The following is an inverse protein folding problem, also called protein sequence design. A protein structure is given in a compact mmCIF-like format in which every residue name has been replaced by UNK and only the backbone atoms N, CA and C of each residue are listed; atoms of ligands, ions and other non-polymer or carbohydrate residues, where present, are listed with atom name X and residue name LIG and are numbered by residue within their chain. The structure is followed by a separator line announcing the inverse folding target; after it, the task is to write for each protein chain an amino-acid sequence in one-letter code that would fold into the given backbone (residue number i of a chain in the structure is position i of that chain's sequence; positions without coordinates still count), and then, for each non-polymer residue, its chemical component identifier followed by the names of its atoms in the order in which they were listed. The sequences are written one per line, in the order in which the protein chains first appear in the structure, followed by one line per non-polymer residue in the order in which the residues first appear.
data_IF_585146560288
#
_entry.id   IF_585146560288
#
_cell.length_a   1.000
_cell.length_b   1.000
_cell.length_c   1.000
_cell.angle_alpha   90.00
_cell.angle_beta   90.00
_cell.angle_gamma   90.00
#
_symmetry.space_group_name_H-M   'P 1'
#
loop_
_entity.id
_entity.type
_entity.pdbx_description
1 polymer ?
#
# COMPACT_ATOMS: atom_id res chain seq x y z
N UNK A 1 -7.31 -79.36 -52.13
CA UNK A 1 -6.47 -78.55 -50.70
C UNK A 1 -5.52 -77.14 -51.08
N UNK A 2 -4.67 -78.05 -51.80
CA UNK A 2 -3.27 -76.91 -51.83
C UNK A 2 -3.38 -75.33 -52.49
N UNK A 3 -4.26 -75.44 -53.65
CA UNK A 3 -4.68 -74.05 -54.39
C UNK A 3 -5.19 -73.14 -53.30
N UNK A 4 -6.25 -74.11 -52.05
CA UNK A 4 -6.54 -73.22 -51.39
C UNK A 4 -6.11 -72.46 -50.07
N UNK A 5 -4.95 -73.38 -49.98
CA UNK A 5 -3.88 -72.68 -48.65
C UNK A 5 -2.76 -71.91 -49.29
N UNK A 6 -2.14 -72.29 -50.98
CA UNK A 6 -1.50 -71.12 -51.27
C UNK A 6 -2.29 -69.71 -50.91
N UNK A 7 -3.68 -69.94 -51.48
CA UNK A 7 -4.49 -68.66 -51.28
C UNK A 7 -4.18 -67.94 -50.39
N UNK A 8 -4.70 -68.62 -49.42
CA UNK A 8 -4.82 -68.29 -47.95
C UNK A 8 -3.09 -67.34 -46.99
N UNK A 9 -2.05 -68.39 -47.51
CA UNK A 9 -0.77 -67.64 -47.46
C UNK A 9 -0.45 -66.57 -48.23
N UNK A 10 -0.62 -66.61 -49.83
CA UNK A 10 -0.87 -65.35 -50.00
C UNK A 10 -1.71 -63.66 -49.79
N UNK A 11 -2.61 -64.20 -48.98
CA UNK A 11 -3.48 -63.20 -48.25
C UNK A 11 -3.00 -62.83 -47.23
N UNK A 12 -2.30 -63.70 -45.99
CA UNK A 12 -1.73 -63.60 -45.51
C UNK A 12 -0.44 -62.38 -45.41
N UNK A 13 0.52 -63.01 -46.17
CA UNK A 13 1.79 -62.25 -46.33
C UNK A 13 1.32 -60.73 -47.33
N UNK A 14 0.27 -60.47 -47.88
CA UNK A 14 -0.34 -59.12 -48.23
C UNK A 14 -0.86 -58.49 -46.27
N UNK A 15 -1.33 -59.17 -46.06
CA UNK A 15 -1.94 -58.21 -44.78
C UNK A 15 -0.73 -57.80 -43.64
N UNK A 16 0.10 -58.90 -43.81
CA UNK A 16 1.08 -58.59 -43.04
C UNK A 16 2.34 -57.60 -43.16
N UNK A 17 2.19 -57.21 -45.21
CA UNK A 17 2.91 -56.24 -45.73
C UNK A 17 2.11 -54.86 -45.37
N UNK A 18 0.89 -55.07 -45.20
CA UNK A 18 0.15 -54.08 -44.77
C UNK A 18 0.27 -53.31 -43.49
N UNK A 19 0.29 -54.34 -42.43
CA UNK A 19 0.53 -54.29 -41.16
C UNK A 19 1.44 -53.58 -40.98
N UNK A 20 2.73 -54.21 -41.55
CA UNK A 20 4.53 -53.53 -41.13
C UNK A 20 4.32 -52.17 -41.66
N UNK A 21 3.37 -51.70 -42.93
CA UNK A 21 3.68 -50.11 -43.47
C UNK A 21 2.93 -49.47 -42.62
N UNK A 22 1.85 -49.88 -42.09
CA UNK A 22 0.92 -48.98 -41.00
C UNK A 22 1.61 -48.40 -39.90
N UNK A 23 2.36 -49.71 -38.98
CA UNK A 23 3.85 -49.71 -37.70
C UNK A 23 4.69 -48.79 -37.90
N UNK A 24 5.30 -49.18 -39.11
CA UNK A 24 6.21 -47.67 -39.59
C UNK A 24 5.83 -46.21 -40.00
N UNK A 25 4.38 -46.05 -40.64
CA UNK A 25 3.95 -45.26 -40.63
C UNK A 25 3.92 -44.43 -39.31
N UNK A 26 2.91 -45.71 -38.04
CA UNK A 26 2.95 -44.89 -36.59
C UNK A 26 4.07 -44.98 -35.83
N UNK A 27 5.16 -45.14 -36.11
CA UNK A 27 6.43 -45.30 -35.50
C UNK A 27 6.86 -43.83 -35.88
N UNK A 28 6.75 -43.34 -37.02
CA UNK A 28 6.99 -42.27 -37.37
C UNK A 28 6.42 -40.75 -36.69
N UNK A 29 5.35 -41.05 -36.64
CA UNK A 29 3.88 -40.10 -36.16
C UNK A 29 4.08 -39.69 -34.72
N UNK A 30 4.53 -40.93 -33.95
CA UNK A 30 4.83 -40.81 -33.04
C UNK A 30 6.24 -40.21 -32.15
N UNK A 31 7.16 -40.14 -33.12
CA UNK A 31 8.29 -39.88 -33.01
C UNK A 31 8.15 -38.44 -33.22
N UNK A 32 7.25 -37.93 -34.38
CA UNK A 32 7.19 -36.33 -35.03
C UNK A 32 6.65 -35.97 -33.21
N UNK A 33 5.54 -36.63 -32.74
CA UNK A 33 4.50 -35.92 -31.84
C UNK A 33 5.27 -36.06 -30.72
N UNK A 34 6.32 -37.03 -30.15
CA UNK A 34 7.20 -36.92 -29.14
C UNK A 34 8.44 -35.88 -29.42
N UNK A 35 8.32 -35.13 -30.88
CA UNK A 35 9.76 -34.16 -30.83
C UNK A 35 8.51 -32.63 -30.63
N UNK A 36 7.20 -32.34 -30.81
CA UNK A 36 7.09 -31.43 -31.28
C UNK A 36 6.15 -31.29 -29.31
N UNK A 37 5.89 -32.35 -28.74
CA UNK A 37 5.55 -32.25 -27.19
C UNK A 37 7.04 -32.34 -26.31
N UNK A 38 8.37 -32.02 -26.92
CA UNK A 38 9.36 -31.96 -26.33
C UNK A 38 9.79 -30.25 -26.62
N UNK A 39 9.14 -29.63 -27.61
CA UNK A 39 9.24 -28.51 -27.73
C UNK A 39 8.05 -27.57 -27.52
N UNK A 40 7.06 -27.97 -27.03
CA UNK A 40 6.47 -27.44 -26.23
C UNK A 40 6.36 -27.08 -25.23
N UNK A 41 7.03 -28.27 -24.62
CA UNK A 41 7.26 -28.48 -22.85
C UNK A 41 8.62 -27.31 -22.89
N UNK A 42 9.13 -27.16 -23.60
CA UNK A 42 10.50 -26.26 -23.23
C UNK A 42 9.54 -24.37 -23.66
N UNK A 43 9.16 -24.53 -24.57
CA UNK A 43 7.97 -23.15 -24.70
C UNK A 43 7.41 -22.80 -23.64
N UNK A 44 6.82 -23.88 -23.32
CA UNK A 44 5.54 -23.79 -21.70
C UNK A 44 7.01 -23.21 -20.18
N UNK A 45 8.26 -23.95 -20.07
CA UNK A 45 8.73 -23.07 -19.30
C UNK A 45 9.32 -22.12 -19.58
N UNK A 46 9.80 -21.52 -20.63
CA UNK A 46 10.22 -20.13 -20.66
C UNK A 46 9.48 -19.29 -20.58
N UNK A 47 8.07 -19.46 -21.17
CA UNK A 47 6.17 -18.47 -20.38
C UNK A 47 6.28 -18.22 -19.18
N UNK A 48 6.55 -20.04 -18.77
CA UNK A 48 6.33 -20.29 -17.06
C UNK A 48 7.32 -19.12 -16.66
N UNK A 49 8.97 -19.06 -16.95
CA UNK A 49 9.89 -18.09 -16.11
C UNK A 49 9.12 -16.68 -17.01
N UNK A 50 9.19 -16.11 -18.09
CA UNK A 50 8.49 -14.75 -18.05
C UNK A 50 7.55 -13.95 -17.31
N UNK A 51 6.84 -15.03 -17.10
CA UNK A 51 5.23 -14.88 -16.23
C UNK A 51 5.67 -14.37 -14.68
N UNK A 52 6.55 -15.22 -14.85
CA UNK A 52 7.21 -14.97 -13.17
C UNK A 52 8.33 -13.92 -13.22
N UNK A 53 8.97 -13.46 -13.88
CA UNK A 53 9.70 -12.24 -13.87
C UNK A 53 8.45 -11.28 -13.89
N UNK A 54 8.04 -11.33 -15.06
CA UNK A 54 6.53 -9.96 -15.57
C UNK A 54 5.94 -10.08 -13.84
N UNK A 55 5.41 -11.18 -13.57
CA UNK A 55 4.61 -10.77 -11.85
C UNK A 55 5.66 -10.14 -10.89
N UNK A 56 6.77 -10.61 -10.69
CA UNK A 56 7.43 -9.92 -9.67
C UNK A 56 8.14 -8.47 -9.94
N UNK A 57 7.84 -7.99 -11.31
CA UNK A 57 8.13 -6.90 -11.64
C UNK A 57 7.41 -5.87 -11.36
N UNK A 58 6.15 -6.53 -11.64
CA UNK A 58 4.84 -5.93 -11.21
C UNK A 58 4.30 -5.37 -9.86
N UNK A 59 4.52 -6.34 -9.09
CA UNK A 59 4.78 -6.47 -7.79
C UNK A 59 5.36 -5.47 -6.97
N UNK A 60 6.73 -5.59 -7.61
CA UNK A 60 7.71 -4.72 -7.32
C UNK A 60 7.22 -2.86 -7.74
N UNK A 61 6.48 -2.48 -8.45
CA UNK A 61 5.57 -1.47 -9.09
C UNK A 61 4.48 -1.35 -8.58
N UNK A 62 3.64 -2.17 -8.02
CA UNK A 62 2.73 -2.09 -6.76
C UNK A 62 2.98 -1.89 -5.89
N UNK A 63 3.86 -2.24 -5.13
CA UNK A 63 4.49 -1.55 -4.01
C UNK A 63 5.29 -0.62 -3.83
N UNK A 64 5.93 0.08 -4.92
CA UNK A 64 6.61 1.20 -5.12
C UNK A 64 5.10 2.34 -5.37
N UNK A 65 4.66 2.14 -5.52
CA UNK A 65 2.66 2.84 -5.92
C UNK A 65 2.28 3.05 -5.03
N UNK A 66 1.86 1.83 -4.01
CA UNK A 66 1.64 1.69 -2.62
C UNK A 66 2.21 2.87 -1.47
N UNK A 67 3.70 2.63 -1.63
CA UNK A 67 4.15 3.47 -0.64
C UNK A 67 4.04 5.18 -1.42
N UNK A 68 4.34 5.37 -2.78
CA UNK A 68 3.69 6.61 -2.85
C UNK A 68 2.81 7.13 -2.06
N UNK A 69 1.42 6.38 -2.46
CA UNK A 69 -0.02 6.67 -2.19
C UNK A 69 0.11 7.02 -0.72
N UNK A 70 0.88 6.35 0.23
CA UNK A 70 1.29 6.99 1.60
C UNK A 70 1.99 8.24 1.42
N UNK A 71 3.20 8.32 1.00
CA UNK A 71 3.75 9.80 1.23
C UNK A 71 2.79 10.81 0.70
N UNK A 72 1.93 10.62 -0.40
CA UNK A 72 1.24 11.33 -0.63
C UNK A 72 0.45 12.07 0.36
N UNK A 73 -0.07 11.42 1.28
CA UNK A 73 -1.11 11.97 2.35
C UNK A 73 -0.25 13.19 2.94
N UNK A 74 1.05 12.64 3.51
CA UNK A 74 1.70 13.40 4.41
C UNK A 74 2.14 15.03 3.50
N UNK A 75 2.47 14.96 2.16
CA UNK A 75 2.83 15.99 1.09
C UNK A 75 1.85 16.91 0.91
N UNK A 76 0.31 15.93 1.07
CA UNK A 76 -0.30 17.10 1.06
C UNK A 76 -1.30 17.74 2.59
N UNK A 77 -0.85 17.22 3.73
CA UNK A 77 -1.27 17.89 4.70
C UNK A 77 -0.12 19.34 5.30
N UNK A 78 1.23 18.74 4.55
CA UNK A 78 2.17 19.97 4.78
C UNK A 78 1.43 21.53 4.59
N UNK A 79 1.35 21.36 3.58
CA UNK A 79 1.23 22.85 2.66
C UNK A 79 -0.25 23.38 3.23
N UNK A 80 -1.28 22.40 4.37
CA UNK A 80 -2.69 22.65 4.57
C UNK A 80 -2.59 23.61 5.80
N UNK A 81 -1.25 22.73 6.79
CA UNK A 81 -1.32 22.96 8.00
C UNK A 81 -1.59 24.65 8.43
N UNK A 82 -0.53 25.54 8.33
CA UNK A 82 -1.13 27.25 7.79
C UNK A 82 -2.77 27.60 7.85
N UNK A 83 -3.44 27.02 7.30
CA UNK A 83 -4.73 27.49 6.84
C UNK A 83 -5.70 26.94 7.65
N UNK A 84 -4.93 25.68 8.16
CA UNK A 84 -5.97 24.87 9.29
C UNK A 84 -6.14 25.44 10.46
N UNK A 85 -4.18 25.96 11.31
CA UNK A 85 -3.88 26.58 12.11
C UNK A 85 -4.83 27.60 12.26
N UNK A 86 -4.98 28.30 11.15
CA UNK A 86 -5.98 29.46 11.26
C UNK A 86 -7.22 29.30 11.30
N UNK A 87 -8.04 28.26 10.71
CA UNK A 87 -9.52 27.75 11.28
C UNK A 87 -9.52 27.55 12.60
N UNK A 88 -8.58 27.02 12.87
CA UNK A 88 -9.29 25.74 14.18
C UNK A 88 -8.85 26.78 15.14
N UNK A 89 -7.83 26.99 15.46
CA UNK A 89 -7.32 28.29 16.82
C UNK A 89 -6.81 29.52 16.77
N UNK A 90 -7.57 30.46 15.60
CA UNK A 90 -7.16 31.77 15.00
C UNK A 90 -5.85 32.40 14.52
N UNK A 91 -5.50 31.11 14.34
CA UNK A 91 -3.90 31.71 14.11
C UNK A 91 -3.37 32.95 13.30
N UNK A 92 -2.95 33.92 13.25
CA UNK A 92 -2.79 34.93 12.33
C UNK A 92 -2.15 34.64 11.15
N UNK A 93 -2.36 35.41 10.01
CA UNK A 93 -1.42 34.80 9.06
C UNK A 93 0.34 34.50 8.91
N UNK A 94 0.60 35.93 9.44
CA UNK A 94 1.91 35.85 10.46
C UNK A 94 2.23 34.78 11.19
N UNK A 95 1.71 34.14 12.37
CA UNK A 95 1.80 33.66 13.78
C UNK A 95 2.40 32.74 13.83
N UNK A 96 2.52 31.63 12.77
CA UNK A 96 3.51 30.55 12.50
C UNK A 96 4.68 30.83 12.81
N UNK A 97 5.29 30.43 13.89
CA UNK A 97 6.66 30.57 14.64
C UNK A 97 7.73 29.91 14.13
N UNK A 98 7.58 28.39 13.84
CA UNK A 98 7.72 26.96 13.53
C UNK A 98 7.17 26.05 12.97
N UNK A 99 7.32 25.39 11.71
CA UNK A 99 7.01 23.98 11.21
C UNK A 99 8.15 23.15 11.15
N UNK A 100 8.31 22.02 11.62
CA UNK A 100 8.88 21.08 11.33
C UNK A 100 8.11 19.76 10.58
N UNK A 101 8.45 19.50 9.42
CA UNK A 101 8.21 17.88 9.07
C UNK A 101 9.17 17.08 8.95
N UNK A 102 9.01 15.76 9.25
CA UNK A 102 8.97 14.35 8.97
C UNK A 102 10.16 14.29 10.03
N UNK A 103 10.28 15.33 11.14
CA UNK A 103 11.11 15.53 12.57
C UNK A 103 11.11 14.17 13.58
N UNK A 104 12.61 14.03 13.40
CA UNK A 104 12.97 12.62 14.57
C UNK A 104 13.51 13.54 15.92
N UNK A 105 12.85 13.36 16.77
CA UNK A 105 13.65 14.08 18.03
C UNK A 105 13.94 12.30 19.45
N UNK A 106 14.86 13.08 20.01
CA UNK A 106 15.31 12.12 20.97
C UNK A 106 14.57 12.44 22.11
N UNK A 107 14.09 11.68 23.04
CA UNK A 107 13.66 11.86 24.62
C UNK A 107 14.31 13.01 25.13
N UNK A 108 14.19 13.76 25.91
CA UNK A 108 15.35 14.98 26.29
C UNK A 108 15.81 13.93 27.31
N UNK A 109 15.27 13.39 28.39
CA UNK A 109 15.61 12.56 29.44
C UNK A 109 15.53 11.09 29.52
N UNK A 110 15.39 10.46 28.41
CA UNK A 110 14.93 9.05 28.52
C UNK A 110 16.30 8.55 27.12
N UNK A 111 16.99 8.35 27.24
CA UNK A 111 18.13 7.72 26.24
C UNK A 111 17.64 6.60 25.37
N UNK A 112 17.71 6.61 24.29
CA UNK A 112 16.98 5.50 23.37
C UNK A 112 15.99 5.58 22.59
N UNK A 113 15.27 6.47 23.67
CA UNK A 113 13.76 7.08 23.31
C UNK A 113 13.25 7.93 22.07
N UNK A 114 13.29 7.55 20.81
CA UNK A 114 13.48 8.61 19.84
C UNK A 114 11.72 7.91 18.56
N UNK A 115 11.56 9.05 18.65
CA UNK A 115 9.85 9.51 18.05
C UNK A 115 10.10 10.34 16.60
N UNK A 116 9.35 10.24 15.57
CA UNK A 116 9.52 10.46 14.50
C UNK A 116 7.96 11.01 14.38
N UNK A 117 7.94 12.52 14.00
CA UNK A 117 6.83 13.38 13.66
C UNK A 117 6.05 13.67 12.59
N UNK A 118 5.32 13.83 11.52
CA UNK A 118 5.15 14.15 10.56
C UNK A 118 5.31 15.54 10.41
N UNK A 119 4.36 16.12 11.03
CA UNK A 119 4.26 18.00 11.13
C UNK A 119 4.17 18.11 13.02
N UNK A 120 4.99 19.11 13.37
CA UNK A 120 5.10 19.68 14.22
C UNK A 120 4.92 21.27 13.80
N UNK A 121 3.86 22.39 14.33
CA UNK A 121 3.73 23.42 13.94
C UNK A 121 3.40 24.31 15.27
N UNK A 122 3.91 25.33 15.64
CA UNK A 122 4.03 25.90 16.03
C UNK A 122 3.25 27.66 15.95
N UNK A 123 2.26 28.34 16.60
CA UNK A 123 1.43 29.31 16.70
C UNK A 123 0.74 29.56 17.85
N UNK A 124 1.44 31.11 17.98
CA UNK A 124 1.02 31.55 19.43
C UNK A 124 1.41 30.40 20.68
N UNK A 125 -0.01 30.73 21.51
CA UNK A 125 0.49 29.50 22.70
C UNK A 125 0.11 27.94 22.19
N UNK A 126 -0.41 27.79 21.24
CA UNK A 126 -0.58 26.37 20.37
C UNK A 126 0.29 25.66 19.57
N UNK A 127 0.58 24.47 20.01
CA UNK A 127 1.15 23.26 19.34
C UNK A 127 0.51 22.58 18.35
N UNK A 128 0.74 21.89 17.59
CA UNK A 128 0.66 21.33 16.66
C UNK A 128 0.86 20.18 16.38
N UNK A 129 0.54 19.00 16.78
CA UNK A 129 1.06 17.86 16.46
C UNK A 129 0.59 16.97 15.45
N UNK A 130 0.76 16.81 14.23
CA UNK A 130 -0.20 15.88 13.16
C UNK A 130 0.68 14.38 13.11
N UNK A 131 -0.61 13.45 13.08
CA UNK A 131 -0.25 12.27 12.04
C UNK A 131 -0.95 11.72 11.23
N UNK A 132 -0.65 11.67 10.22
CA UNK A 132 -0.95 11.11 8.78
C UNK A 132 -0.48 9.51 8.47
N UNK A 133 -1.84 9.02 8.11
CA UNK A 133 -1.66 7.53 7.47
C UNK A 133 -2.68 7.58 6.38
N UNK A 134 -2.03 6.53 5.58
CA UNK A 134 -2.57 5.96 4.36
C UNK A 134 -4.11 5.96 4.69
N UNK A 135 -4.61 5.08 5.24
CA UNK A 135 -5.71 4.30 6.33
C UNK A 135 -5.39 5.03 7.94
N UNK A 136 -7.04 5.15 8.31
CA UNK A 136 -7.46 5.27 9.46
C UNK A 136 -8.43 3.90 10.14
N UNK A 137 -7.66 3.57 11.18
CA UNK A 137 -9.43 2.38 11.58
C UNK A 137 -9.41 2.85 13.13
N UNK A 138 -10.36 3.08 13.54
CA UNK A 138 -10.78 3.31 15.07
C UNK A 138 -9.46 3.30 16.18
N UNK A 139 -8.49 2.28 16.20
CA UNK A 139 -7.72 2.02 17.06
C UNK A 139 -6.67 2.79 16.92
N UNK A 140 -6.13 3.11 15.45
CA UNK A 140 -5.08 3.95 15.39
C UNK A 140 -5.45 5.61 15.77
N UNK A 141 -6.73 6.42 15.54
CA UNK A 141 -7.14 7.22 16.53
C UNK A 141 -7.22 7.12 17.89
N UNK A 142 -7.34 5.94 18.54
CA UNK A 142 -7.16 5.86 19.81
C UNK A 142 -5.81 6.23 20.25
N UNK A 143 -5.10 5.28 19.65
CA UNK A 143 -3.52 5.32 19.77
C UNK A 143 -3.13 6.86 19.85
N UNK A 144 -3.41 7.49 19.10
CA UNK A 144 -2.64 8.69 18.81
C UNK A 144 -3.51 9.61 19.84
N UNK A 145 -4.45 9.76 20.14
CA UNK A 145 -4.99 10.35 21.19
C UNK A 145 -4.22 10.40 22.23
N UNK A 146 -4.22 9.04 22.86
CA UNK A 146 -3.58 8.64 23.94
C UNK A 146 -2.18 8.47 24.50
N UNK A 147 -0.74 8.91 22.82
CA UNK A 147 0.14 9.47 22.92
C UNK A 147 0.21 10.64 23.40
N UNK A 148 -0.28 11.59 22.58
CA UNK A 148 -0.18 13.27 22.73
C UNK A 148 0.10 13.55 24.04
N UNK A 149 -0.21 13.07 25.12
CA UNK A 149 0.39 13.44 26.54
C UNK A 149 1.87 13.15 26.85
N UNK A 150 2.29 11.96 25.95
CA UNK A 150 3.38 11.60 25.93
C UNK A 150 4.60 12.47 24.60
N UNK A 151 4.13 12.41 23.65
CA UNK A 151 4.58 13.32 22.72
C UNK A 151 4.83 14.67 22.81
N UNK A 152 4.26 15.56 23.65
CA UNK A 152 4.50 17.03 24.13
C UNK A 152 5.81 16.63 25.05
N UNK A 153 6.35 16.03 25.67
CA UNK A 153 7.73 15.79 26.58
C UNK A 153 8.74 15.79 25.23
N UNK A 154 8.66 15.67 24.38
CA UNK A 154 9.78 15.73 23.11
C UNK A 154 10.28 17.10 22.69
N UNK A 155 8.94 17.94 23.01
CA UNK A 155 9.71 19.44 22.94
C UNK A 155 9.13 20.28 24.09
N UNK A 156 10.36 20.03 25.07
CA UNK A 156 10.20 21.03 26.41
C UNK A 156 10.39 22.34 25.90
N UNK A 157 11.24 22.88 25.18
CA UNK A 157 10.76 24.34 24.47
C UNK A 157 9.44 24.72 24.26
N UNK A 158 8.27 24.13 24.82
CA UNK A 158 6.77 24.42 24.32
C UNK A 158 5.93 23.89 25.91
N UNK A 159 6.89 23.97 26.77
CA UNK A 159 6.17 23.20 27.75
C UNK A 159 4.88 24.36 28.29
N UNK A 160 5.28 25.68 28.37
CA UNK A 160 3.88 25.97 28.62
C UNK A 160 2.27 26.57 27.76
N UNK A 161 2.60 25.82 26.35
CA UNK A 161 1.64 25.95 25.47
C UNK A 161 0.51 24.63 25.56
N UNK A 162 -0.42 25.07 24.76
CA UNK A 162 -1.56 24.36 24.36
C UNK A 162 -1.27 23.45 23.30
N UNK A 163 -0.76 21.84 23.51
CA UNK A 163 -0.39 21.01 22.62
C UNK A 163 -1.73 20.56 21.99
N UNK A 164 -2.47 20.37 20.97
CA UNK A 164 -3.09 19.77 20.16
C UNK A 164 -2.70 19.15 19.27
N UNK A 165 -3.65 18.26 18.89
CA UNK A 165 -3.86 17.15 18.05
C UNK A 165 -4.41 17.00 16.35
N UNK A 166 -3.87 16.39 15.92
CA UNK A 166 -4.23 16.60 14.55
C UNK A 166 -4.43 15.34 13.53
N UNK A 167 -5.36 14.50 13.50
CA UNK A 167 -5.04 13.00 12.68
C UNK A 167 -5.58 13.53 10.80
N UNK A 168 -4.87 12.95 10.22
CA UNK A 168 -5.18 12.89 8.44
C UNK A 168 -4.77 11.96 8.05
N UNK A 169 -6.27 11.69 7.13
CA UNK A 169 -5.74 10.97 6.06
C UNK A 169 -6.59 11.11 4.55
N UNK A 170 -6.41 10.44 3.44
CA UNK A 170 -7.02 10.86 2.32
C UNK A 170 -8.92 10.77 2.19
N UNK A 171 -9.08 9.67 2.86
CA UNK A 171 -10.44 9.45 3.36
C UNK A 171 -10.51 8.76 4.64
N UNK A 172 -11.61 9.15 5.34
CA UNK A 172 -11.76 9.46 6.46
C UNK A 172 -13.81 8.95 6.98
N UNK A 173 -14.00 8.10 7.20
CA UNK A 173 -15.08 7.61 7.16
C UNK A 173 -15.91 8.59 8.55
N UNK A 174 -16.76 9.04 8.34
CA UNK A 174 -17.95 9.92 8.96
C UNK A 174 -18.05 8.87 10.42
N UNK A 175 -17.91 7.85 10.74
CA UNK A 175 -17.32 7.71 12.06
C UNK A 175 -16.56 7.61 12.67
N UNK A 176 -15.27 7.84 11.75
CA UNK A 176 -13.58 8.05 12.62
C UNK A 176 -13.77 9.49 12.68
N UNK A 177 -14.37 10.20 12.21
CA UNK A 177 -14.61 11.68 12.55
C UNK A 177 -15.48 12.08 13.81
N UNK A 178 -16.81 11.28 14.18
CA UNK A 178 -17.47 11.31 15.46
C UNK A 178 -16.40 10.91 16.52
N UNK A 179 -15.48 10.07 15.93
CA UNK A 179 -14.90 9.40 17.30
C UNK A 179 -13.01 10.18 17.50
N UNK A 180 -12.98 11.41 16.69
CA UNK A 180 -12.22 12.29 16.55
C UNK A 180 -12.45 13.13 17.55
N UNK A 181 -13.26 13.73 16.91
CA UNK A 181 -14.14 14.78 17.95
C UNK A 181 -14.69 14.33 19.70
N UNK A 182 -15.00 13.59 19.55
CA UNK A 182 -14.93 12.95 20.91
C UNK A 182 -13.83 12.92 21.76
N UNK A 183 -12.27 12.54 21.28
CA UNK A 183 -11.33 12.51 21.88
C UNK A 183 -10.68 13.66 21.07
N UNK A 184 -11.39 15.04 20.99
CA UNK A 184 -11.05 16.57 21.00
C UNK A 184 -9.84 16.21 20.08
N UNK A 185 -9.65 15.57 19.22
CA UNK A 185 -8.88 15.43 17.54
C UNK A 185 -9.33 16.52 16.89
N UNK A 186 -8.50 17.21 15.98
CA UNK A 186 -8.52 17.81 14.54
C UNK A 186 -8.41 16.36 13.84
N UNK A 187 -9.48 16.33 12.64
CA UNK A 187 -9.48 15.31 11.59
C UNK A 187 -9.60 15.83 10.69
N UNK A 188 -8.51 15.83 9.72
CA UNK A 188 -8.39 15.71 8.45
C UNK A 188 -8.82 15.26 6.98
N UNK A 189 -9.28 15.44 6.25
CA UNK A 189 -9.61 14.85 4.80
C UNK A 189 -9.18 15.29 3.91
N UNK A 190 -9.27 14.61 2.44
CA UNK A 190 -8.63 15.23 1.34
C UNK A 190 -10.34 16.29 0.81
N UNK A 191 -9.80 17.40 0.16
CA UNK A 191 -11.15 18.03 -0.07
C UNK A 191 -10.46 19.47 -0.93
N UNK A 192 -11.56 20.36 -1.08
CA UNK A 192 -11.36 21.12 -1.87
C UNK A 192 -9.84 22.19 -2.07
N UNK A 193 -9.74 22.42 -0.13
CA UNK A 193 -8.32 22.84 0.00
C UNK A 193 -7.35 21.82 0.38
N UNK A 194 -7.31 20.87 -0.46
CA UNK A 194 -6.44 20.10 -0.63
C UNK A 194 -6.29 19.21 0.83
N UNK A 195 -6.28 19.66 2.20
CA UNK A 195 -6.45 19.11 3.21
C UNK A 195 -7.71 19.75 4.02
N UNK A 196 -8.72 19.35 4.36
CA UNK A 196 -9.74 20.20 5.14
C UNK A 196 -9.82 19.69 6.59
N UNK A 197 -10.60 20.03 7.24
CA UNK A 197 -10.96 20.22 8.75
C UNK A 197 -12.61 19.75 8.51
N UNK A 198 -12.15 18.01 9.25
CA UNK A 198 -13.58 17.38 8.96
C UNK A 198 -15.02 17.15 10.00
N UNK A 199 -14.22 17.86 11.33
CA UNK A 199 -14.93 18.66 12.38
C UNK A 199 -16.22 18.82 11.96
N UNK A 200 -17.15 18.81 12.50
CA UNK A 200 -18.40 19.60 12.88
C UNK A 200 -18.10 21.37 12.84
N UNK A 201 -18.93 21.98 12.39
CA UNK A 201 -18.65 23.69 12.60
C UNK A 201 -18.89 23.77 14.19
N UNK A 202 -17.88 24.57 14.66
CA UNK A 202 -17.61 25.13 16.12
C UNK A 202 -16.69 24.10 17.13
N UNK A 203 -16.72 22.86 16.47
CA UNK A 203 -15.42 22.19 17.31
C UNK A 203 -13.98 22.75 17.64
N UNK A 204 -14.32 22.37 18.79
CA UNK A 204 -12.81 22.98 19.81
C UNK A 204 -12.02 21.96 20.02
N UNK A 205 -10.41 21.49 19.64
CA UNK A 205 -9.67 20.65 19.95
C UNK A 205 -9.86 20.64 21.72
N UNK A 206 -9.19 19.66 22.06
CA UNK A 206 -8.59 19.40 23.42
C UNK A 206 -7.08 19.79 23.19
N UNK A 207 -7.22 20.37 24.17
CA UNK A 207 -5.50 20.28 24.83
C UNK A 207 -4.86 19.44 25.76
N UNK A 208 -4.04 18.87 24.75
CA UNK A 208 -3.22 17.21 25.49
C UNK A 208 -2.14 17.56 26.47
#
# INVERSE_FOLDING_TARGET
MGLFLDQRVANLEELMAQVLHTVDRVDRQVERLSREMREFKDEMRDFKDEMRYSSNEMNRKWGDLANKMGTMAEDLVVPSIPRILRLVVGCPPDGIQSMAVRVRRQHPTERGRSREFDVVAACGEYVLINETKSRLDPQIVRDFADHLPEDREFFPEYAGRQFIGAIASLYVDESLVRQGEKLGLIVLGFGEGVMDVLNSPGFIPKAF
#
